data_IF_840466071369
#
_entry.id   IF_840466071369
#
_cell.length_a   1.000
_cell.length_b   1.000
_cell.length_c   1.000
_cell.angle_alpha   90.00
_cell.angle_beta   90.00
_cell.angle_gamma   90.00
#
_symmetry.space_group_name_H-M   'P 1'
#
loop_
_entity.id
_entity.type
_entity.pdbx_description
1 polymer ?
#
# COMPACT_ATOMS: atom_id res chain seq x y z
N UNK A 1 8.11 25.20 29.37
CA UNK A 1 6.97 24.99 28.49
C UNK A 1 6.60 23.57 29.39
N UNK A 2 4.85 23.95 29.79
CA UNK A 2 4.21 22.52 30.01
C UNK A 2 4.11 21.27 28.67
N UNK A 3 4.64 19.95 29.25
CA UNK A 3 4.24 18.95 28.30
C UNK A 3 2.69 18.72 28.14
N UNK A 4 2.79 18.94 26.56
CA UNK A 4 1.09 18.06 26.46
C UNK A 4 0.67 16.61 27.12
N UNK A 5 1.56 16.08 27.05
CA UNK A 5 1.84 14.41 27.54
C UNK A 5 1.56 15.21 29.54
N UNK A 6 1.65 15.45 30.25
CA UNK A 6 1.93 15.62 31.59
C UNK A 6 0.74 14.96 32.33
N UNK A 7 -0.73 15.09 31.76
CA UNK A 7 -1.76 14.78 32.19
C UNK A 7 -2.13 13.10 32.39
N UNK A 8 -1.40 12.53 31.68
CA UNK A 8 -1.47 11.38 31.04
C UNK A 8 -0.11 10.56 31.67
N UNK A 9 0.96 11.38 32.37
CA UNK A 9 1.87 10.59 33.11
C UNK A 9 1.85 10.21 34.31
N UNK A 10 2.00 8.93 34.49
CA UNK A 10 2.20 8.47 36.14
C UNK A 10 2.62 9.34 36.88
N UNK A 11 2.00 9.54 38.33
CA UNK A 11 2.84 11.00 39.26
C UNK A 11 3.37 12.21 39.11
N UNK A 12 3.29 12.37 37.88
CA UNK A 12 3.17 13.87 37.18
C UNK A 12 2.74 14.68 38.02
N UNK A 13 2.83 16.13 38.64
CA UNK A 13 2.18 16.78 39.40
C UNK A 13 0.58 17.37 38.67
N UNK A 14 0.89 17.49 37.35
CA UNK A 14 -0.49 18.29 37.02
C UNK A 14 -1.71 16.94 37.03
N UNK A 15 -1.42 15.49 37.31
CA UNK A 15 -2.13 14.21 37.08
C UNK A 15 -3.09 14.95 38.00
N UNK A 16 -3.21 15.33 39.23
CA UNK A 16 -4.02 15.71 40.06
C UNK A 16 -5.05 16.72 39.82
N UNK A 17 -4.80 17.70 38.48
CA UNK A 17 -5.10 19.04 38.67
C UNK A 17 -6.52 18.70 37.55
N UNK A 18 -6.51 17.23 37.00
CA UNK A 18 -7.34 16.96 35.55
C UNK A 18 -7.74 15.88 35.98
N UNK A 19 -8.59 15.82 36.87
CA UNK A 19 -9.90 14.50 37.36
C UNK A 19 -10.53 14.10 36.21
N UNK A 20 -10.00 12.58 35.88
CA UNK A 20 -10.61 11.63 34.86
C UNK A 20 -9.47 11.58 33.95
N UNK A 21 -8.27 12.31 34.00
CA UNK A 21 -7.18 11.80 33.11
C UNK A 21 -6.31 10.47 33.67
N UNK A 22 -7.07 9.71 32.84
CA UNK A 22 -5.57 8.26 33.03
C UNK A 22 -4.50 7.53 32.10
N UNK A 23 -3.71 6.88 32.19
CA UNK A 23 -3.20 7.00 31.37
C UNK A 23 -3.49 5.98 30.21
N UNK A 24 -3.37 6.46 28.79
CA UNK A 24 -4.03 6.11 27.79
C UNK A 24 -3.39 4.15 27.25
N UNK A 25 -2.00 4.49 27.91
CA UNK A 25 -1.42 3.14 27.51
C UNK A 25 -0.62 2.55 28.13
N UNK A 26 -0.35 0.80 28.36
CA UNK A 26 0.49 0.43 29.40
C UNK A 26 1.94 0.90 29.90
N UNK A 27 2.62 1.53 28.32
CA UNK A 27 3.96 2.28 28.35
C UNK A 27 3.30 3.78 28.63
N UNK A 28 2.94 4.65 29.58
CA UNK A 28 2.92 5.87 29.71
C UNK A 28 4.30 6.77 29.32
N UNK A 29 5.46 6.33 29.29
CA UNK A 29 6.57 6.94 28.76
C UNK A 29 6.75 6.75 27.86
N UNK A 30 6.35 5.97 26.76
CA UNK A 30 6.49 5.17 25.58
C UNK A 30 7.28 3.71 25.50
N UNK A 31 7.51 3.17 24.30
CA UNK A 31 8.35 2.02 24.34
C UNK A 31 9.63 2.49 24.06
N UNK A 32 10.72 2.91 24.72
CA UNK A 32 12.03 3.02 25.07
C UNK A 32 13.10 1.93 24.00
N UNK A 33 12.22 0.88 24.46
CA UNK A 33 13.39 -0.63 23.83
C UNK A 33 12.98 -0.26 22.02
N UNK A 34 12.51 0.49 21.41
CA UNK A 34 12.83 0.67 19.91
C UNK A 34 13.81 1.91 19.68
N UNK A 35 14.07 2.45 20.53
CA UNK A 35 15.07 3.67 20.37
C UNK A 35 16.67 2.94 19.86
N UNK A 36 16.83 1.45 20.28
CA UNK A 36 18.12 1.04 19.90
C UNK A 36 18.17 0.24 18.45
N UNK A 37 17.21 0.55 18.02
CA UNK A 37 16.80 -0.02 15.98
C UNK A 37 16.89 1.00 15.63
N UNK A 38 16.37 1.99 15.65
CA UNK A 38 16.76 3.39 15.24
C UNK A 38 18.60 3.49 15.41
N UNK A 39 18.78 3.90 16.46
CA UNK A 39 20.50 3.58 17.03
C UNK A 39 21.16 2.97 15.83
N UNK A 40 20.68 1.33 16.31
CA UNK A 40 21.87 0.65 15.12
C UNK A 40 21.46 1.20 13.60
N UNK A 41 20.23 1.28 12.99
CA UNK A 41 19.85 1.41 12.18
C UNK A 41 20.88 2.50 11.41
N UNK A 42 21.00 3.72 12.26
CA UNK A 42 21.57 5.13 11.83
C UNK A 42 23.23 5.03 11.68
N UNK A 43 23.42 4.11 12.69
CA UNK A 43 25.07 3.61 13.00
C UNK A 43 25.64 2.79 12.08
N UNK A 44 24.60 1.91 11.08
CA UNK A 44 25.07 0.65 9.89
C UNK A 44 25.10 1.32 8.80
N UNK A 45 24.54 2.37 8.79
CA UNK A 45 23.82 2.97 7.25
C UNK A 45 25.04 4.61 7.17
N UNK A 46 25.20 5.13 8.25
CA UNK A 46 25.69 6.40 8.13
C UNK A 46 25.17 7.37 7.48
N UNK A 47 25.41 9.17 7.39
CA UNK A 47 24.60 9.62 6.57
C UNK A 47 25.03 9.64 5.12
N UNK A 48 26.07 8.90 4.52
CA UNK A 48 26.26 8.56 3.03
C UNK A 48 24.61 7.43 2.88
N UNK A 49 24.88 6.53 3.70
CA UNK A 49 23.89 5.15 3.55
C UNK A 49 22.31 5.99 3.58
N UNK A 50 22.17 6.75 4.63
CA UNK A 50 20.61 7.03 4.87
C UNK A 50 20.42 7.91 3.57
N UNK A 51 21.63 8.69 3.02
CA UNK A 51 21.15 9.44 2.26
C UNK A 51 20.63 8.35 0.56
N UNK A 52 21.46 7.93 0.21
CA UNK A 52 21.55 6.72 -0.38
C UNK A 52 19.96 6.40 -0.43
N UNK A 53 19.60 5.43 0.54
CA UNK A 53 18.63 4.86 1.12
C UNK A 53 17.46 5.47 0.87
N UNK A 54 17.11 6.89 1.43
CA UNK A 54 15.98 8.07 0.77
C UNK A 54 16.38 8.52 -0.85
N UNK A 55 16.96 8.66 -1.48
CA UNK A 55 17.20 8.79 -2.99
C UNK A 55 16.68 7.62 -3.80
N UNK A 56 17.19 6.58 -3.18
CA UNK A 56 16.63 5.18 -3.66
C UNK A 56 15.09 5.06 -3.87
N UNK A 57 14.48 5.04 -2.74
CA UNK A 57 13.17 5.27 -2.31
C UNK A 57 12.57 5.86 -3.03
N UNK A 58 12.63 7.08 -3.43
CA UNK A 58 12.43 8.42 -3.98
C UNK A 58 12.50 7.68 -5.63
N UNK A 59 13.17 7.57 -6.32
CA UNK A 59 13.50 6.88 -7.56
C UNK A 59 12.77 5.78 -7.95
N UNK A 60 12.70 4.36 -6.92
CA UNK A 60 11.95 3.37 -6.76
C UNK A 60 10.22 3.93 -7.54
N UNK A 61 9.92 5.02 -6.79
CA UNK A 61 8.32 5.03 -6.29
C UNK A 61 8.33 6.07 -7.44
N UNK A 62 9.14 7.43 -7.87
CA UNK A 62 9.01 8.12 -9.33
C UNK A 62 9.04 6.76 -10.48
N UNK A 63 9.74 5.57 -10.67
CA UNK A 63 10.01 4.94 -12.05
C UNK A 63 8.52 3.62 -11.51
N UNK A 64 7.55 3.67 -10.67
CA UNK A 64 6.74 2.87 -10.49
C UNK A 64 5.73 4.12 -11.02
N UNK A 65 5.18 5.02 -10.52
CA UNK A 65 4.47 6.20 -11.05
C UNK A 65 4.74 6.75 -12.85
N UNK A 66 5.58 6.31 -13.11
CA UNK A 66 6.36 6.53 -14.79
C UNK A 66 5.72 5.59 -15.36
N UNK A 67 6.10 3.98 -14.72
CA UNK A 67 5.48 3.19 -15.74
C UNK A 67 3.79 2.62 -15.55
N UNK A 68 3.50 3.21 -14.65
CA UNK A 68 1.56 2.70 -14.02
C UNK A 68 0.76 3.78 -14.41
N UNK A 69 1.48 5.30 -15.00
CA UNK A 69 0.82 6.74 -15.15
C UNK A 69 -0.07 6.56 -16.09
N UNK A 70 -0.29 5.52 -17.03
CA UNK A 70 -0.68 5.73 -18.38
C UNK A 70 -1.79 4.53 -18.74
N UNK A 71 -1.71 3.57 -17.33
CA UNK A 71 -3.14 2.59 -17.02
C UNK A 71 -3.71 2.96 -15.86
N UNK A 72 -2.83 3.84 -14.72
CA UNK A 72 -3.22 4.23 -13.57
C UNK A 72 -3.13 5.54 -13.48
N UNK A 73 -3.80 6.84 -13.28
CA UNK A 73 -4.16 8.12 -12.80
C UNK A 73 -3.34 8.13 -11.63
N UNK A 74 -2.17 9.25 -11.88
CA UNK A 74 -1.53 9.14 -10.38
C UNK A 74 -1.97 10.47 -9.21
N UNK A 75 -2.40 10.40 -8.68
CA UNK A 75 -3.39 11.36 -7.39
C UNK A 75 -1.98 11.91 -6.86
N UNK A 76 -1.90 13.29 -7.10
CA UNK A 76 -0.92 14.11 -6.35
C UNK A 76 0.52 14.04 -6.41
N UNK A 77 0.74 14.53 -7.53
CA UNK A 77 1.89 15.14 -8.02
C UNK A 77 2.82 16.33 -7.42
N UNK A 78 3.62 16.81 -7.51
CA UNK A 78 4.46 18.02 -6.78
C UNK A 78 4.74 18.58 -8.44
N UNK A 79 5.21 19.70 -8.30
CA UNK A 79 6.18 20.16 -9.82
C UNK A 79 6.95 19.54 -10.62
N UNK A 80 6.16 19.30 -12.35
CA UNK A 80 6.97 18.24 -13.25
C UNK A 80 7.03 16.73 -12.90
N UNK A 81 5.30 16.37 -12.24
CA UNK A 81 4.95 14.86 -12.17
C UNK A 81 5.43 14.19 -11.52
N UNK A 82 6.56 14.85 -10.04
CA UNK A 82 6.80 13.80 -9.82
C UNK A 82 6.56 14.10 -8.38
N UNK A 83 6.77 12.38 -7.75
CA UNK A 83 6.03 12.11 -6.44
C UNK A 83 7.52 11.85 -5.03
N UNK A 84 7.41 11.61 -4.07
CA UNK A 84 8.14 11.38 -3.26
C UNK A 84 8.54 10.37 -3.10
N UNK A 85 8.48 9.51 -1.67
CA UNK A 85 8.83 8.22 -2.07
C UNK A 85 7.86 7.20 -1.92
N UNK A 86 6.60 7.17 -2.09
CA UNK A 86 5.29 7.00 -2.47
C UNK A 86 4.73 7.62 -3.67
N UNK A 87 3.77 6.88 -4.61
CA UNK A 87 2.67 7.16 -5.17
C UNK A 87 1.66 6.94 -4.71
N UNK A 88 0.27 7.77 -5.22
CA UNK A 88 -1.06 7.42 -5.08
C UNK A 88 -1.56 6.81 -6.84
N UNK A 89 -2.15 5.76 -6.84
CA UNK A 89 -2.73 5.19 -7.70
C UNK A 89 -4.26 5.58 -7.59
N UNK A 90 -5.04 6.30 -8.67
CA UNK A 90 -6.15 6.23 -8.43
C UNK A 90 -7.31 5.69 -9.70
N UNK A 91 -7.79 4.61 -9.21
CA UNK A 91 -9.10 3.38 -9.06
C UNK A 91 -10.40 3.99 -9.22
N UNK A 92 -10.90 5.14 -8.83
CA UNK A 92 -11.95 5.78 -9.21
C UNK A 92 -12.98 5.73 -10.22
N UNK A 93 -12.08 6.48 -11.09
CA UNK A 93 -12.67 6.02 -12.39
C UNK A 93 -12.91 4.53 -13.07
N UNK A 94 -11.91 3.78 -12.83
CA UNK A 94 -11.93 2.87 -12.91
C UNK A 94 -13.16 1.85 -12.39
N UNK A 95 -13.11 1.85 -11.06
CA UNK A 95 -14.57 1.09 -10.40
C UNK A 95 -15.79 1.97 -11.05
N UNK A 96 -15.88 3.64 -11.17
CA UNK A 96 -17.19 3.80 -11.64
C UNK A 96 -17.54 3.73 -13.10
N UNK A 97 -16.55 3.05 -14.16
CA UNK A 97 -16.51 2.81 -15.38
C UNK A 97 -17.02 1.22 -15.43
N UNK A 98 -16.31 0.48 -14.50
CA UNK A 98 -16.41 -1.17 -14.77
C UNK A 98 -17.22 -1.88 -13.32
N UNK A 99 -17.00 -1.25 -12.44
CA UNK A 99 -17.70 -1.88 -11.15
C UNK A 99 -16.46 -2.54 -10.78
N UNK A 100 -15.40 -2.65 -11.31
CA UNK A 100 -13.72 -3.14 -10.31
C UNK A 100 -13.70 -2.23 -9.55
N UNK A 101 -13.63 -2.84 -7.94
CA UNK A 101 -13.33 -2.54 -6.71
C UNK A 101 -11.80 -1.96 -6.71
N UNK A 102 -11.28 -1.18 -5.89
CA UNK A 102 -9.65 -1.16 -5.22
C UNK A 102 -9.39 -2.47 -4.42
N UNK A 103 -10.33 -3.13 -3.59
CA UNK A 103 -10.43 -4.22 -2.98
C UNK A 103 -10.29 -5.32 -4.05
N UNK A 104 -11.21 -5.56 -5.33
CA UNK A 104 -10.56 -6.85 -6.27
C UNK A 104 -9.06 -6.85 -6.95
N UNK A 105 -8.81 -5.36 -7.44
CA UNK A 105 -7.26 -5.00 -7.42
C UNK A 105 -6.40 -5.62 -6.56
N UNK A 106 -6.48 -5.00 -5.36
CA UNK A 106 -5.71 -5.65 -4.29
C UNK A 106 -6.09 -6.88 -3.76
N UNK A 107 -6.64 -8.01 -3.72
CA UNK A 107 -6.95 -8.99 -3.99
C UNK A 107 -5.98 -10.47 -4.84
N UNK A 108 -6.44 -9.61 -6.05
CA UNK A 108 -5.88 -10.23 -7.46
C UNK A 108 -4.17 -10.15 -7.56
N UNK A 109 -3.53 -9.14 -6.44
CA UNK A 109 -1.99 -8.84 -6.67
C UNK A 109 -1.48 -10.20 -5.56
N UNK A 110 -2.42 -10.87 -4.57
CA UNK A 110 -2.29 -11.79 -4.24
C UNK A 110 -1.78 -12.97 -5.11
N UNK A 111 -2.87 -13.25 -6.08
CA UNK A 111 -2.63 -14.27 -7.21
C UNK A 111 -1.07 -14.09 -7.84
N UNK A 112 -0.86 -12.98 -7.79
CA UNK A 112 0.65 -12.61 -8.53
C UNK A 112 1.40 -12.57 -7.41
N UNK A 113 1.43 -13.15 -6.39
CA UNK A 113 2.34 -13.04 -5.38
C UNK A 113 3.26 -11.96 -4.50
N UNK A 114 2.01 -10.82 -4.51
CA UNK A 114 2.06 -9.46 -4.47
C UNK A 114 1.51 -9.37 -2.96
N UNK A 115 1.71 -8.87 -2.04
CA UNK A 115 1.08 -8.41 -1.07
C UNK A 115 0.20 -7.09 -1.14
N UNK A 116 -0.81 -6.46 -1.15
CA UNK A 116 -1.45 -5.66 -2.08
C UNK A 116 -0.37 -4.19 -1.37
N UNK A 117 -0.76 -2.89 -1.75
CA UNK A 117 0.03 -1.95 -0.97
C UNK A 117 -1.26 -1.29 -0.05
N UNK A 118 -1.60 -0.25 0.31
CA UNK A 118 -2.31 0.63 1.09
C UNK A 118 -3.53 0.83 0.96
N UNK A 119 -4.34 0.49 0.98
CA UNK A 119 -5.82 0.52 -0.09
C UNK A 119 -6.54 1.59 0.93
N UNK A 120 -7.22 2.71 -0.19
CA UNK A 120 -8.24 3.77 0.30
C UNK A 120 -7.54 4.91 1.26
N UNK A 121 -6.28 4.67 1.20
CA UNK A 121 -5.80 6.02 1.48
C UNK A 121 -4.64 6.19 0.67
N UNK A 122 -4.58 7.90 1.12
CA UNK A 122 -5.54 9.16 2.12
C UNK A 122 -6.79 8.96 1.03
N UNK A 123 -6.97 8.78 -0.17
CA UNK A 123 -8.14 8.43 -0.23
C UNK A 123 -8.99 7.53 -1.05
N UNK A 124 -9.99 7.53 -0.05
CA UNK A 124 -10.98 6.00 -0.50
C UNK A 124 -10.85 5.41 -1.73
N UNK A 125 -10.69 4.31 -2.16
CA UNK A 125 -10.48 3.97 -3.92
C UNK A 125 -9.43 4.20 -4.62
N UNK A 126 -8.20 3.75 -3.85
CA UNK A 126 -7.15 4.15 -4.16
C UNK A 126 -6.10 3.37 -3.60
N UNK A 127 -4.16 3.22 -4.20
CA UNK A 127 -3.76 2.57 -3.82
C UNK A 127 -2.60 3.26 -3.43
N UNK A 128 -2.02 3.31 -2.34
CA UNK A 128 -0.83 4.20 -2.14
C UNK A 128 0.78 2.64 -2.55
N UNK A 129 1.24 3.27 -3.11
CA UNK A 129 2.75 2.18 -3.23
C UNK A 129 3.72 3.01 -3.30
N UNK A 130 4.40 2.03 -1.81
CA UNK A 130 5.46 2.68 -1.32
C UNK A 130 6.88 1.54 -1.71
N UNK A 131 7.67 1.43 -2.69
CA UNK A 131 8.19 0.38 -3.12
C UNK A 131 9.78 0.85 -1.78
N UNK A 132 9.96 0.93 -0.90
CA UNK A 132 10.81 1.65 -0.13
C UNK A 132 12.55 1.68 -0.72
N UNK A 133 13.34 1.75 -0.22
CA UNK A 133 14.79 1.23 -0.64
C UNK A 133 15.03 -0.14 -0.99
N UNK A 134 14.20 -1.09 -0.18
CA UNK A 134 14.58 -2.41 -0.08
C UNK A 134 14.43 -3.19 -1.35
N UNK A 135 13.44 -2.83 -1.66
CA UNK A 135 12.79 -3.17 -3.27
C UNK A 135 14.19 -3.56 -4.42
N UNK A 136 14.45 -4.58 -5.19
CA UNK A 136 15.09 -3.86 -5.75
C UNK A 136 14.21 -4.02 -7.48
N UNK A 137 15.57 -3.54 -8.49
CA UNK A 137 14.32 -3.39 -9.62
C UNK A 137 13.29 -4.52 -10.13
N UNK A 138 14.27 -6.03 -10.45
CA UNK A 138 13.10 -6.90 -10.89
C UNK A 138 12.17 -7.39 -10.15
N UNK A 139 12.14 -6.54 -8.62
CA UNK A 139 10.72 -6.81 -7.85
C UNK A 139 9.54 -5.67 -8.02
N UNK A 140 10.28 -4.68 -8.35
CA UNK A 140 9.82 -3.42 -8.96
C UNK A 140 9.00 -3.30 -10.37
N UNK A 141 9.90 -4.70 -11.62
CA UNK A 141 9.07 -4.27 -12.27
C UNK A 141 8.28 -5.36 -12.77
N UNK A 142 8.44 -6.59 -12.10
CA UNK A 142 7.12 -7.86 -11.73
C UNK A 142 6.01 -7.03 -11.33
N UNK A 143 6.01 -6.16 -10.50
CA UNK A 143 4.86 -5.57 -9.78
C UNK A 143 4.69 -4.65 -10.85
N UNK A 144 5.00 -3.78 -11.10
CA UNK A 144 4.41 -3.17 -12.34
C UNK A 144 3.85 -4.31 -13.43
N UNK A 145 4.51 -5.46 -14.04
CA UNK A 145 3.89 -5.77 -14.88
C UNK A 145 2.50 -6.55 -14.32
N UNK A 146 2.29 -7.03 -13.34
CA UNK A 146 1.36 -7.33 -12.75
C UNK A 146 0.09 -6.48 -12.73
N UNK A 147 0.70 -5.20 -12.52
CA UNK A 147 -1.20 -3.76 -12.15
C UNK A 147 -1.15 -3.93 -13.63
N UNK A 148 -0.04 -3.87 -14.74
CA UNK A 148 -1.01 -3.69 -16.12
C UNK A 148 -1.33 -5.02 -16.59
N UNK A 149 -1.03 -6.03 -15.99
CA UNK A 149 -2.06 -7.75 -16.49
C UNK A 149 -3.37 -7.42 -16.20
N UNK A 150 -3.40 -6.94 -14.49
CA UNK A 150 -4.53 -6.82 -13.48
C UNK A 150 -5.46 -5.18 -14.62
N UNK A 151 -4.85 -4.49 -15.41
CA UNK A 151 -5.71 -3.48 -15.88
C UNK A 151 -6.28 -4.02 -17.48
N UNK A 152 -5.85 -4.92 -17.61
CA UNK A 152 -6.38 -5.37 -19.06
C UNK A 152 -7.19 -6.51 -18.73
N UNK A 153 -7.50 -7.05 -17.38
CA UNK A 153 -8.26 -7.95 -16.95
C UNK A 153 -9.64 -7.06 -16.68
N UNK A 154 -9.21 -5.50 -16.19
CA UNK A 154 -10.33 -4.70 -15.75
C UNK A 154 -10.93 -4.30 -17.05
N UNK A 155 -10.07 -4.41 -18.09
CA UNK A 155 -10.75 -4.11 -19.23
C UNK A 155 -11.72 -4.95 -20.06
N UNK A 156 -11.14 -6.11 -19.64
CA UNK A 156 -11.92 -6.81 -20.09
C UNK A 156 -13.55 -6.96 -19.42
N UNK A 157 -13.50 -6.62 -18.36
CA UNK A 157 -14.82 -6.31 -17.31
C UNK A 157 -15.77 -5.04 -18.17
N UNK A 158 -15.07 -4.21 -18.30
CA UNK A 158 -15.21 -2.89 -18.74
C UNK A 158 -15.69 -2.85 -20.19
N UNK A 159 -15.29 -3.50 -20.63
CA UNK A 159 -15.58 -4.33 -22.53
C UNK A 159 -16.70 -5.11 -22.66
N UNK A 160 -17.41 -5.64 -21.36
CA UNK A 160 -18.45 -6.63 -21.79
C UNK A 160 -18.10 -8.29 -21.69
N UNK A 161 -16.83 -8.58 -21.75
CA UNK A 161 -16.04 -9.61 -22.34
C UNK A 161 -16.51 -10.79 -21.04
N UNK A 162 -15.90 -9.91 -20.12
CA UNK A 162 -16.48 -10.28 -18.96
C UNK A 162 -17.52 -10.29 -17.74
N UNK A 163 -18.05 -10.90 -16.80
CA UNK A 163 -19.05 -10.18 -16.31
C UNK A 163 -18.26 -9.47 -15.15
N UNK A 164 -19.06 -8.71 -14.43
CA UNK A 164 -18.35 -8.16 -13.03
C UNK A 164 -18.87 -9.06 -12.04
N UNK A 165 -19.88 -9.80 -11.82
CA UNK A 165 -19.87 -10.69 -10.80
C UNK A 165 -18.97 -11.84 -10.80
N UNK A 166 -18.42 -12.08 -11.85
CA UNK A 166 -18.03 -13.52 -11.99
C UNK A 166 -16.53 -13.28 -13.18
N UNK A 167 -15.36 -13.04 -12.47
CA UNK A 167 -14.32 -13.04 -13.13
C UNK A 167 -13.26 -12.66 -12.31
N UNK A 168 -11.66 -13.13 -12.80
CA UNK A 168 -10.74 -13.33 -12.21
C UNK A 168 -10.45 -12.29 -10.93
N UNK A 169 -11.13 -10.84 -11.01
CA UNK A 169 -10.75 -10.21 -9.90
C UNK A 169 -11.62 -10.18 -9.09
N UNK A 170 -12.57 -10.71 -9.10
CA UNK A 170 -13.68 -11.19 -8.31
C UNK A 170 -13.56 -12.14 -7.23
N UNK A 171 -13.28 -13.01 -8.06
CA UNK A 171 -13.24 -14.23 -7.50
C UNK A 171 -11.96 -14.54 -6.68
N UNK A 172 -10.53 -13.52 -6.92
CA UNK A 172 -9.66 -13.28 -5.95
C UNK A 172 -9.48 -13.17 -4.75
N UNK A 173 -8.41 -13.66 -3.91
CA UNK A 173 -6.99 -14.68 -4.08
C UNK A 173 -7.70 -16.17 -4.32
N UNK A 174 -7.17 -17.13 -5.54
CA UNK A 174 -7.39 -18.05 -5.98
C UNK A 174 -6.47 -19.76 -4.98
N UNK A 175 -6.84 -19.82 -3.87
CA UNK A 175 -6.30 -20.54 -3.30
C UNK A 175 -6.19 -21.57 -3.85
N UNK A 176 -4.80 -22.70 -3.16
CA UNK A 176 -4.98 -24.19 -3.59
C UNK A 176 -6.51 -24.70 -3.37
N UNK A 177 -6.93 -24.63 -2.52
CA UNK A 177 -7.92 -25.29 -1.89
C UNK A 177 -9.41 -24.79 -2.88
N UNK A 178 -9.56 -23.92 -3.50
CA UNK A 178 -10.44 -23.33 -4.38
C UNK A 178 -9.94 -23.68 -5.62
N UNK A 179 -9.02 -23.92 -6.07
CA UNK A 179 -8.34 -24.67 -7.21
C UNK A 179 -8.49 -25.85 -7.46
N UNK A 180 -8.49 -27.11 -6.33
CA UNK A 180 -9.09 -28.15 -6.53
C UNK A 180 -10.01 -28.44 -6.60
N UNK A 181 -11.35 -28.01 -5.45
CA UNK A 181 -12.38 -27.76 -5.44
C UNK A 181 -13.45 -28.17 -6.75
N UNK A 182 -14.68 -28.00 -7.00
CA UNK A 182 -15.50 -27.41 -7.74
C UNK A 182 -15.62 -26.66 -8.46
N UNK A 183 -15.37 -26.42 -9.67
CA UNK A 183 -14.36 -25.08 -10.47
C UNK A 183 -15.94 -24.93 -10.97
N UNK A 184 -17.24 -23.96 -10.62
CA UNK A 184 -18.63 -23.77 -11.16
C UNK A 184 -18.25 -21.81 -11.88
N UNK A 185 -17.12 -21.41 -12.15
CA UNK A 185 -17.34 -20.10 -13.31
C UNK A 185 -16.80 -20.47 -14.54
N UNK A 186 -17.42 -19.34 -15.38
CA UNK A 186 -17.46 -19.28 -16.75
C UNK A 186 -16.11 -19.40 -17.04
N UNK A 187 -15.02 -18.99 -16.85
CA UNK A 187 -13.64 -18.63 -17.12
C UNK A 187 -12.92 -20.12 -16.51
N UNK A 188 -12.05 -20.77 -17.41
CA UNK A 188 -11.41 -21.84 -17.29
C UNK A 188 -10.30 -21.32 -16.33
N UNK A 189 -9.34 -22.52 -15.74
CA UNK A 189 -8.91 -22.01 -14.79
C UNK A 189 -7.06 -21.47 -15.23
N UNK A 190 -7.02 -21.48 -16.56
CA UNK A 190 -5.79 -21.22 -17.26
C UNK A 190 -5.73 -19.74 -17.54
N UNK A 191 -6.84 -19.25 -17.26
CA UNK A 191 -7.12 -17.59 -17.00
C UNK A 191 -7.01 -16.88 -15.66
N UNK A 192 -6.10 -17.51 -14.50
CA UNK A 192 -5.95 -17.56 -13.60
C UNK A 192 -3.95 -16.89 -13.26
#
# INVERSE_FOLDING_TARGET
MRSHLAPFLPGHPLADELPGAATISAAPYGSASILPITYAYIAMMGADGLRRATLTAIASANYIARRLGDHYPVLYTGDGGWVAHECILDLRGLTKETGVTVDDVAKRLADYGFHAPTMSFPVAGTLMVEPTESENLDEIDAFCDAMIAIRAEIDKVGDGTWTVDDNPLRGAPHTAECLVAEWDHALSLIHI
#
